data_IF_991121676641
#
_entry.id   IF_991121676641
#
_cell.length_a   1.000
_cell.length_b   1.000
_cell.length_c   1.000
_cell.angle_alpha   90.00
_cell.angle_beta   90.00
_cell.angle_gamma   90.00
#
_symmetry.space_group_name_H-M   'P 1'
#
loop_
_entity.id
_entity.type
_entity.pdbx_description
1 polymer ?
#
# COMPACT_ATOMS: atom_id res chain seq x y z
N UNK A 1 13.18 6.12 8.38
CA UNK A 1 11.57 6.04 8.40
C UNK A 1 11.36 4.46 8.88
N UNK A 2 10.77 4.07 10.37
CA UNK A 2 10.31 2.69 10.72
C UNK A 2 8.55 2.19 9.98
N UNK A 3 8.61 1.47 9.45
CA UNK A 3 7.30 0.38 9.68
C UNK A 3 7.11 -0.33 10.45
N UNK A 4 5.74 0.84 11.55
CA UNK A 4 5.10 0.21 12.90
C UNK A 4 4.08 -0.66 12.72
N UNK A 5 3.74 -1.92 12.67
CA UNK A 5 2.96 -2.65 13.04
C UNK A 5 2.16 -3.62 13.90
N UNK A 6 1.06 -3.51 13.74
CA UNK A 6 0.12 -4.13 15.31
C UNK A 6 0.02 -5.50 14.64
N UNK A 7 0.20 -6.46 15.91
CA UNK A 7 0.43 -8.09 15.15
C UNK A 7 -1.16 -8.29 15.15
N UNK A 8 -1.90 -7.84 15.69
CA UNK A 8 -3.48 -8.31 15.03
C UNK A 8 -3.84 -7.44 14.10
N UNK A 9 -3.24 -6.81 13.40
CA UNK A 9 -3.17 -6.34 12.11
C UNK A 9 -3.17 -7.48 10.81
N UNK A 10 -1.93 -7.93 11.32
CA UNK A 10 -1.55 -9.26 10.47
C UNK A 10 -2.40 -10.33 10.36
N UNK A 11 -2.81 -10.54 11.46
CA UNK A 11 -3.65 -11.89 11.38
C UNK A 11 -5.31 -11.46 10.98
N UNK A 12 -5.58 -10.20 10.91
CA UNK A 12 -6.90 -9.68 10.46
C UNK A 12 -6.34 -10.06 8.61
N UNK A 13 -5.49 -9.59 8.26
CA UNK A 13 -5.07 -9.46 6.70
C UNK A 13 -4.79 -10.80 6.25
N UNK A 14 -4.42 -11.65 7.12
CA UNK A 14 -4.17 -13.19 6.55
C UNK A 14 -5.56 -14.15 6.51
N UNK A 15 -6.66 -13.39 7.09
CA UNK A 15 -7.92 -14.33 7.63
C UNK A 15 -8.96 -13.44 5.91
N UNK A 16 -8.31 -11.95 5.86
CA UNK A 16 -8.71 -11.84 4.71
C UNK A 16 -8.32 -12.40 2.82
N UNK A 17 -7.03 -13.13 3.20
CA UNK A 17 -6.69 -13.64 2.05
C UNK A 17 -5.40 -12.86 1.60
N UNK A 18 -5.58 -12.06 2.49
CA UNK A 18 -3.69 -11.12 2.11
C UNK A 18 -2.25 -11.85 2.66
N UNK A 19 -1.75 -12.16 1.79
CA UNK A 19 -0.20 -12.44 2.46
C UNK A 19 0.22 -11.59 2.96
N UNK A 20 1.01 -11.35 3.76
CA UNK A 20 1.37 -10.24 4.78
C UNK A 20 2.69 -10.03 4.14
N UNK A 21 3.58 -11.30 3.61
CA UNK A 21 4.61 -11.18 3.13
C UNK A 21 4.92 -10.40 1.79
N UNK A 22 3.84 -9.99 1.07
CA UNK A 22 3.27 -9.73 0.20
C UNK A 22 3.25 -7.91 0.12
N UNK A 23 2.96 -7.37 1.13
CA UNK A 23 3.28 -6.06 1.72
C UNK A 23 4.26 -5.65 2.48
N UNK A 24 5.05 -6.44 3.33
CA UNK A 24 6.01 -6.13 3.76
C UNK A 24 7.25 -6.15 2.75
N UNK A 25 7.41 -7.04 1.58
CA UNK A 25 7.87 -7.02 0.29
C UNK A 25 7.84 -5.79 -0.46
N UNK A 26 6.34 -4.91 -0.61
CA UNK A 26 6.26 -4.23 -1.70
C UNK A 26 6.56 -3.04 -0.28
N UNK A 27 6.36 -2.80 0.81
CA UNK A 27 6.67 -1.84 1.75
C UNK A 27 8.51 -1.51 1.19
N UNK A 28 8.93 -2.51 1.91
CA UNK A 28 10.66 -2.38 1.82
C UNK A 28 10.98 -2.33 0.58
N UNK A 29 10.80 -3.15 -1.23
CA UNK A 29 10.72 -2.32 -2.18
C UNK A 29 11.16 -1.41 -2.98
N UNK A 30 9.91 -0.31 -2.05
CA UNK A 30 9.38 0.92 -2.27
C UNK A 30 10.40 1.79 -1.16
N UNK A 31 10.33 1.35 -0.06
CA UNK A 31 11.45 2.31 0.64
C UNK A 31 13.08 2.46 0.07
N UNK A 32 13.40 1.40 -0.57
CA UNK A 32 14.66 0.91 -1.24
C UNK A 32 14.56 1.63 -2.65
N UNK A 33 13.58 2.09 -3.09
CA UNK A 33 13.32 2.81 -4.10
C UNK A 33 13.29 1.73 -5.25
N UNK A 34 13.40 0.83 -5.51
CA UNK A 34 13.60 -0.47 -6.46
C UNK A 34 12.09 -0.87 -6.89
N UNK A 35 11.03 -0.30 -6.08
CA UNK A 35 9.64 -0.54 -6.46
C UNK A 35 8.69 0.76 -7.05
N UNK A 36 8.46 1.25 -8.05
CA UNK A 36 7.30 2.59 -7.73
C UNK A 36 6.34 2.21 -7.46
N UNK A 37 5.99 3.14 -6.65
CA UNK A 37 4.32 3.47 -5.77
C UNK A 37 3.86 4.15 -6.65
N UNK A 38 2.34 4.46 -6.38
CA UNK A 38 1.24 5.69 -6.94
C UNK A 38 0.96 5.80 -5.58
N UNK A 39 1.55 6.74 -4.63
CA UNK A 39 0.85 7.11 -3.91
C UNK A 39 -0.47 8.28 -4.07
N UNK A 40 -1.75 7.68 -3.20
CA UNK A 40 -2.77 8.43 -3.35
C UNK A 40 -3.05 9.18 -2.24
N UNK A 41 -3.22 10.64 -1.90
CA UNK A 41 -4.08 10.99 -0.41
C UNK A 41 -5.24 9.85 -0.16
N UNK A 42 -5.76 9.79 0.98
CA UNK A 42 -6.51 9.64 1.34
C UNK A 42 -7.32 10.46 2.72
N UNK A 43 -6.98 11.60 2.64
CA UNK A 43 -6.95 12.31 3.87
C UNK A 43 -8.33 13.07 4.54
N UNK A 44 -8.50 12.41 5.69
CA UNK A 44 -9.82 12.97 6.70
C UNK A 44 -9.62 14.32 6.89
N UNK A 45 -10.33 15.25 6.23
CA UNK A 45 -10.18 16.32 6.58
C UNK A 45 -11.16 17.12 7.64
N UNK A 46 -12.65 16.66 8.37
CA UNK A 46 -13.02 16.42 9.52
C UNK A 46 -12.25 16.16 10.73
N UNK A 47 -10.88 15.09 10.68
CA UNK A 47 -10.68 14.61 11.78
C UNK A 47 -9.04 15.37 11.51
N UNK A 48 -8.48 15.74 10.44
CA UNK A 48 -6.87 16.48 10.34
C UNK A 48 -6.07 14.59 10.31
N UNK A 49 -6.71 13.54 10.28
CA UNK A 49 -5.51 12.41 9.73
C UNK A 49 -5.66 12.39 8.36
N UNK A 50 -3.87 12.31 8.47
CA UNK A 50 -3.56 11.88 7.07
C UNK A 50 -3.44 10.31 6.85
N UNK A 51 -4.37 10.04 6.05
CA UNK A 51 -3.90 8.71 5.05
C UNK A 51 -3.15 8.60 4.07
N UNK A 52 -2.32 7.87 3.18
CA UNK A 52 -2.17 7.87 2.40
C UNK A 52 -2.82 5.70 1.91
N UNK A 53 -2.62 5.48 0.27
CA UNK A 53 -3.13 4.55 0.08
C UNK A 53 -2.08 4.36 -1.08
N UNK A 54 -1.15 3.30 -0.90
CA UNK A 54 0.20 3.03 -2.02
C UNK A 54 -0.46 1.76 -2.81
N UNK A 55 -0.75 1.65 -3.72
CA UNK A 55 -0.99 0.94 -5.18
C UNK A 55 0.37 0.48 -5.78
N UNK A 56 0.75 -0.61 -5.76
CA UNK A 56 1.68 -1.53 -6.47
C UNK A 56 1.33 -2.87 -7.00
N UNK A 57 2.53 -3.28 -7.84
CA UNK A 57 2.84 -4.67 -7.42
C UNK A 57 3.32 -5.10 -7.09
N UNK A 58 3.47 -6.50 -6.58
CA UNK A 58 3.77 -7.79 -5.57
C UNK A 58 4.91 -7.96 -6.15
N UNK A 59 5.61 -8.95 -6.00
CA UNK A 59 6.77 -9.85 -6.32
C UNK A 59 5.95 -10.89 -7.58
N UNK A 60 5.05 -11.26 -6.94
CA UNK A 60 4.05 -11.95 -7.87
C UNK A 60 3.14 -11.44 -9.11
N UNK A 61 3.60 -9.96 -9.08
CA UNK A 61 2.84 -9.20 -10.06
C UNK A 61 1.63 -8.91 -9.66
N UNK A 62 0.59 -9.10 -8.66
CA UNK A 62 -0.17 -9.23 -8.40
C UNK A 62 -0.66 -7.58 -7.70
N UNK A 63 -1.22 -6.78 -8.46
CA UNK A 63 -2.06 -5.20 -7.68
C UNK A 63 -2.40 -5.39 -6.43
N UNK A 64 -1.33 -4.48 -5.51
CA UNK A 64 -1.74 -4.32 -4.27
C UNK A 64 -2.29 -3.72 -3.62
N UNK A 65 -3.10 -2.42 -2.87
CA UNK A 65 -3.56 -1.23 -2.17
C UNK A 65 -2.66 -1.79 -0.39
N UNK A 66 -1.80 -0.55 -0.43
CA UNK A 66 -1.69 -0.67 0.75
C UNK A 66 -2.20 0.65 2.04
N UNK A 67 -3.08 0.44 2.70
CA UNK A 67 -3.44 1.61 3.45
C UNK A 67 -2.37 1.98 4.53
N UNK A 68 -1.85 3.47 4.76
CA UNK A 68 -0.95 3.93 5.55
C UNK A 68 -1.53 5.09 6.51
N UNK A 69 -1.24 5.34 7.41
CA UNK A 69 -1.57 6.82 8.60
C UNK A 69 0.02 7.17 8.43
N UNK A 70 0.06 8.79 7.68
CA UNK A 70 1.08 9.20 8.15
C UNK A 70 1.34 10.43 9.60
N UNK A 71 2.75 9.88 10.20
CA UNK A 71 3.10 10.05 11.56
C UNK A 71 4.49 10.79 11.65
N UNK A 72 4.16 12.04 11.03
CA UNK A 72 5.58 12.62 11.04
C UNK A 72 5.90 11.59 10.11
N UNK A 73 7.77 11.65 10.07
CA UNK A 73 8.57 10.99 9.22
C UNK A 73 8.34 9.31 8.82
N UNK A 74 7.16 8.68 9.66
CA UNK A 74 6.76 7.76 9.78
C UNK A 74 5.44 7.11 8.95
N UNK A 75 5.63 5.54 8.69
CA UNK A 75 3.95 5.30 8.08
C UNK A 75 3.79 3.78 8.72
N UNK A 76 2.34 4.26 9.29
CA UNK A 76 1.82 2.72 10.25
C UNK A 76 0.70 2.35 9.63
N UNK A 77 0.46 0.96 9.14
CA UNK A 77 0.11 0.63 8.14
C UNK A 77 -1.28 -0.14 8.73
N UNK A 78 -1.98 0.48 8.32
CA UNK A 78 -3.67 0.42 8.76
C UNK A 78 -4.49 -1.04 8.14
N UNK A 79 -3.80 -1.34 6.86
CA UNK A 79 -4.52 -2.07 5.94
C UNK A 79 -4.19 -2.69 5.21
N UNK A 80 -4.26 -3.38 4.25
CA UNK A 80 -3.62 -4.11 3.10
C UNK A 80 -5.57 -4.98 1.96
N UNK A 81 -4.86 -4.59 0.73
CA UNK A 81 -5.88 -5.26 0.13
C UNK A 81 -5.88 -5.64 -1.49
N UNK A 82 -5.81 -6.80 -2.22
CA UNK A 82 -5.55 -6.57 -3.52
C UNK A 82 -6.75 -5.64 -4.68
N UNK A 83 -6.58 -4.79 -5.38
CA UNK A 83 -6.89 -3.91 -5.99
C UNK A 83 -8.30 -4.61 -6.74
N UNK A 84 -9.27 -4.19 -6.65
CA UNK A 84 -10.62 -4.83 -7.83
C UNK A 84 -10.23 -4.18 -9.08
N UNK A 85 -11.29 -5.17 -9.92
CA UNK A 85 -10.72 -5.09 -11.46
C UNK A 85 -10.70 -3.61 -12.07
N UNK A 86 -11.83 -2.74 -11.37
CA UNK A 86 -11.62 -1.49 -11.98
C UNK A 86 -10.55 -0.49 -11.77
N UNK A 87 -10.00 -0.94 -10.06
CA UNK A 87 -8.55 -0.17 -9.83
C UNK A 87 -7.83 -1.11 -10.22
N UNK A 88 -7.39 -2.39 -10.94
CA UNK A 88 -6.44 -2.33 -11.57
C UNK A 88 -5.99 -2.26 -13.10
N UNK A 89 -7.56 -1.60 -13.56
CA UNK A 89 -7.47 -0.62 -14.92
C UNK A 89 -7.26 0.52 -14.58
N UNK A 90 -7.56 1.48 -13.35
CA UNK A 90 -6.88 2.47 -13.11
C UNK A 90 -5.67 2.72 -12.85
N UNK A 91 -4.89 1.61 -12.03
CA UNK A 91 -3.69 1.31 -11.67
C UNK A 91 -3.06 1.05 -13.06
N UNK A 92 -3.29 0.12 -14.15
CA UNK A 92 -2.18 -0.09 -14.75
C UNK A 92 -2.07 1.25 -16.79
N UNK A 93 -2.97 2.20 -16.21
CA UNK A 93 -2.67 3.70 -16.88
C UNK A 93 -1.72 4.33 -16.55
N UNK A 94 -2.14 4.35 -15.02
CA UNK A 94 -0.89 5.14 -14.39
C UNK A 94 0.61 4.15 -14.41
N UNK A 95 0.75 3.05 -14.41
CA UNK A 95 1.93 2.31 -14.56
C UNK A 95 2.10 2.58 -16.04
N UNK A 96 1.45 2.61 -17.00
CA UNK A 96 1.91 2.88 -18.91
C UNK A 96 2.56 4.36 -18.36
N UNK A 97 2.15 5.02 -17.59
CA UNK A 97 3.25 6.89 -17.52
C UNK A 97 4.11 6.84 -16.90
N UNK A 98 4.80 5.18 -16.17
CA UNK A 98 6.36 4.93 -15.57
C UNK A 98 7.15 4.55 -15.93
N UNK A 99 6.60 3.54 -17.70
CA UNK A 99 7.30 2.54 -18.38
C UNK A 99 7.77 3.64 -19.67
N UNK A 100 7.68 4.74 -19.96
CA UNK A 100 7.87 5.75 -20.75
C UNK A 100 9.40 6.48 -20.38
#
# INVERSE_FOLDING_TARGET
MAIEWYFALAQVLTRAGIDIDDVLDLVNAWLAGERPVWLRPADDRATGIRYVVLWARTGERRPLAVLARVMGPDLYICGANYLRPEQVTEFEKWEATRND
#
